data_IF_913867196869
#
_entry.id   IF_913867196869
#
_cell.length_a   1.000
_cell.length_b   1.000
_cell.length_c   1.000
_cell.angle_alpha   90.00
_cell.angle_beta   90.00
_cell.angle_gamma   90.00
#
_symmetry.space_group_name_H-M   'P 1'
#
loop_
_entity.id
_entity.type
_entity.pdbx_description
1 polymer ?
#
# COMPACT_ATOMS: atom_id res chain seq x y z
N UNK A 1 -19.09 15.21 9.77
CA UNK A 1 -19.71 16.27 8.95
C UNK A 1 -19.18 15.69 7.12
N UNK A 2 -20.23 15.84 6.29
CA UNK A 2 -19.97 15.60 4.96
C UNK A 2 -19.13 16.92 4.37
N UNK A 3 -18.87 17.24 3.18
CA UNK A 3 -18.81 18.15 2.30
C UNK A 3 -18.56 17.67 0.85
N UNK A 4 -18.62 18.70 -0.17
CA UNK A 4 -18.76 18.41 -1.52
C UNK A 4 -17.23 18.49 -2.20
N UNK A 5 -17.39 17.97 -3.05
CA UNK A 5 -16.33 17.89 -4.11
C UNK A 5 -16.68 18.15 -5.30
N UNK A 6 -16.11 19.30 -6.03
CA UNK A 6 -16.39 19.08 -7.53
C UNK A 6 -15.52 18.46 -8.40
N UNK A 7 -15.96 17.31 -9.11
CA UNK A 7 -14.80 16.51 -10.39
C UNK A 7 -15.53 16.57 -11.87
N UNK A 8 -14.92 16.62 -12.42
CA UNK A 8 -14.82 16.74 -13.87
C UNK A 8 -15.89 15.27 -14.46
N UNK A 9 -16.87 15.05 -15.29
CA UNK A 9 -17.27 13.62 -15.84
C UNK A 9 -17.32 13.06 -16.27
N UNK A 10 -15.75 12.63 -16.52
CA UNK A 10 -14.80 11.81 -16.93
C UNK A 10 -13.77 11.10 -15.16
N UNK A 11 -13.87 12.04 -14.79
CA UNK A 11 -13.16 11.15 -13.55
C UNK A 11 -14.37 10.50 -12.78
N UNK A 12 -15.77 11.24 -13.08
CA UNK A 12 -16.60 10.49 -12.16
C UNK A 12 -16.50 9.09 -12.88
N UNK A 13 -16.47 8.88 -13.86
CA UNK A 13 -16.52 7.49 -15.16
C UNK A 13 -15.47 6.59 -14.81
N UNK A 14 -14.79 7.37 -14.22
CA UNK A 14 -13.22 6.49 -13.97
C UNK A 14 -13.39 5.83 -12.56
N UNK A 15 -14.13 6.58 -11.62
CA UNK A 15 -14.47 6.31 -10.20
C UNK A 15 -15.43 5.06 -10.67
N UNK A 16 -16.80 5.72 -11.09
CA UNK A 16 -17.22 4.25 -11.56
C UNK A 16 -16.88 3.13 -12.11
N UNK A 17 -16.37 2.73 -12.68
CA UNK A 17 -15.47 2.14 -13.47
C UNK A 17 -14.35 0.99 -12.35
N UNK A 18 -14.03 1.85 -11.38
CA UNK A 18 -13.15 1.20 -10.03
C UNK A 18 -14.69 0.67 -9.28
N UNK A 19 -15.70 0.51 -9.25
CA UNK A 19 -16.52 0.25 -8.32
C UNK A 19 -16.96 -1.08 -8.43
N UNK A 20 -16.38 -2.03 -7.29
CA UNK A 20 -16.70 -3.67 -7.26
C UNK A 20 -18.17 -4.07 -7.30
N UNK A 21 -18.97 -3.01 -6.38
CA UNK A 21 -20.05 -3.73 -5.96
C UNK A 21 -21.39 -1.96 -6.05
N UNK A 22 -22.45 -1.91 -6.70
CA UNK A 22 -22.86 -0.70 -6.62
C UNK A 22 -23.60 -0.31 -5.53
N UNK A 23 -23.16 -0.89 -4.06
CA UNK A 23 -23.41 -0.76 -3.07
C UNK A 23 -22.07 0.40 -2.71
N UNK A 24 -21.11 0.22 -3.14
CA UNK A 24 -19.77 0.55 -2.64
C UNK A 24 -19.79 2.34 -3.21
N UNK A 25 -19.36 3.28 -2.24
CA UNK A 25 -19.39 4.77 -2.42
C UNK A 25 -17.94 5.21 -2.91
N UNK A 26 -18.51 6.90 -3.61
CA UNK A 26 -16.93 6.93 -4.11
C UNK A 26 -16.02 7.63 -3.06
N UNK A 27 -16.74 7.92 -1.79
CA UNK A 27 -15.93 7.68 -0.74
C UNK A 27 -14.82 6.68 -0.45
N UNK A 28 -15.21 5.55 -0.31
CA UNK A 28 -14.27 4.56 -0.29
C UNK A 28 -13.45 4.07 -1.30
N UNK A 29 -13.67 4.48 -2.61
CA UNK A 29 -12.91 4.22 -3.47
C UNK A 29 -11.74 5.41 -3.78
N UNK A 30 -11.91 6.29 -3.21
CA UNK A 30 -11.20 8.05 -3.27
C UNK A 30 -10.29 7.56 -1.65
N UNK A 31 -10.54 6.92 -0.39
CA UNK A 31 -9.85 6.39 0.01
C UNK A 31 -8.82 5.49 -0.01
N UNK A 32 -9.29 4.59 -0.73
CA UNK A 32 -8.24 3.58 -0.85
C UNK A 32 -7.44 3.78 -2.04
N UNK A 33 -7.10 4.50 -2.92
CA UNK A 33 -6.92 5.44 -3.80
C UNK A 33 -5.82 6.22 -3.42
N UNK A 34 -6.31 7.03 -1.73
CA UNK A 34 -5.75 7.63 -1.47
C UNK A 34 -4.47 6.64 -0.68
N UNK A 35 -5.02 5.84 0.26
CA UNK A 35 -4.05 4.73 0.77
C UNK A 35 -2.60 4.12 -0.15
N UNK A 36 -2.90 3.86 -0.87
CA UNK A 36 -2.15 3.58 -2.00
C UNK A 36 -1.40 4.91 -2.46
N UNK A 37 -1.01 6.23 -2.08
CA UNK A 37 -0.37 7.45 -2.24
C UNK A 37 0.32 7.55 -0.87
N UNK A 38 -0.69 7.45 -0.04
CA UNK A 38 0.44 7.45 1.40
C UNK A 38 0.98 6.02 1.90
N UNK A 39 1.00 5.45 1.75
CA UNK A 39 1.97 4.36 1.73
C UNK A 39 3.00 4.79 1.18
N UNK A 40 2.91 5.12 0.25
CA UNK A 40 4.36 5.61 -0.82
C UNK A 40 5.30 7.06 -0.35
N UNK A 41 4.94 6.85 0.92
CA UNK A 41 5.03 8.49 2.15
C UNK A 41 6.87 7.87 2.21
N UNK A 42 7.34 9.35 2.70
CA UNK A 42 9.01 9.07 2.59
C UNK A 42 9.30 8.04 3.89
N UNK A 43 9.01 7.74 4.80
CA UNK A 43 9.58 6.71 5.59
C UNK A 43 9.23 5.33 4.78
N UNK A 44 8.08 4.85 4.52
CA UNK A 44 8.27 3.38 3.67
C UNK A 44 9.80 3.44 2.58
N UNK A 45 9.67 4.80 2.06
CA UNK A 45 10.85 5.38 0.62
C UNK A 45 12.45 4.92 1.27
N UNK A 46 12.05 5.32 2.94
CA UNK A 46 13.63 4.79 3.63
C UNK A 46 13.81 3.44 3.89
N UNK A 47 12.47 3.16 4.35
CA UNK A 47 12.39 1.39 4.86
C UNK A 47 13.25 0.60 3.58
N UNK A 48 12.23 0.94 2.67
CA UNK A 48 12.88 0.26 1.21
C UNK A 48 14.23 0.50 0.93
N UNK A 49 14.53 1.56 1.26
CA UNK A 49 16.15 2.30 0.86
C UNK A 49 17.58 1.34 1.98
N UNK A 50 16.93 1.53 3.29
CA UNK A 50 17.58 0.08 4.18
C UNK A 50 17.24 -1.38 4.17
N UNK A 51 15.99 -1.34 3.56
CA UNK A 51 16.23 -3.32 3.21
C UNK A 51 16.82 -3.33 1.94
N UNK A 52 17.51 -2.43 0.90
CA UNK A 52 18.16 -2.57 -0.28
C UNK A 52 19.84 -2.84 0.58
N UNK A 53 19.80 -1.96 1.19
CA UNK A 53 21.63 -1.81 2.03
C UNK A 53 21.59 -3.31 2.56
N UNK A 54 20.81 -3.47 3.47
CA UNK A 54 20.57 -4.55 4.24
C UNK A 54 20.83 -6.44 3.55
N UNK A 55 20.26 -6.05 2.19
CA UNK A 55 20.28 -6.86 1.37
C UNK A 55 21.48 -6.99 0.47
N UNK A 56 22.03 -5.73 0.31
CA UNK A 56 23.33 -5.62 -0.19
C UNK A 56 24.85 -6.60 0.95
N UNK A 57 24.71 -5.85 2.45
CA UNK A 57 25.15 -6.17 3.28
C UNK A 57 25.23 -7.37 3.71
N UNK A 58 24.61 -8.34 2.91
CA UNK A 58 23.91 -10.19 3.18
C UNK A 58 23.13 -10.55 4.36
N UNK A 59 22.88 -9.24 4.87
CA UNK A 59 22.03 -9.39 6.50
C UNK A 59 20.83 -10.19 6.43
N UNK A 60 20.46 -10.99 5.35
CA UNK A 60 19.29 -11.50 4.90
C UNK A 60 19.33 -12.93 5.18
N UNK A 61 18.17 -13.47 6.43
CA UNK A 61 18.17 -14.39 6.45
C UNK A 61 17.18 -15.56 6.18
N UNK A 62 17.78 -17.01 5.87
CA UNK A 62 16.38 -17.70 5.03
C UNK A 62 15.65 -18.20 6.38
N UNK A 63 14.55 -18.75 6.23
CA UNK A 63 13.60 -19.47 7.05
C UNK A 63 14.16 -20.62 7.48
N UNK A 64 15.07 -21.36 6.92
CA UNK A 64 15.79 -22.17 7.36
C UNK A 64 17.09 -21.96 8.12
N UNK A 65 17.27 -21.06 7.87
CA UNK A 65 18.86 -20.83 8.89
C UNK A 65 18.04 -20.07 10.05
N UNK A 66 17.27 -19.72 10.05
CA UNK A 66 16.40 -18.86 11.63
C UNK A 66 15.71 -19.82 12.36
N UNK A 67 15.10 -21.02 11.33
CA UNK A 67 14.65 -22.54 11.82
C UNK A 67 15.66 -23.03 12.84
N UNK A 68 17.31 -23.01 12.11
CA UNK A 68 18.23 -23.80 12.91
C UNK A 68 18.82 -23.00 14.08
N UNK A 69 18.66 -21.86 14.00
CA UNK A 69 19.14 -21.01 14.72
C UNK A 69 18.27 -20.97 16.35
N UNK A 70 16.68 -20.78 15.87
CA UNK A 70 15.82 -20.82 17.04
C UNK A 70 15.46 -22.20 17.32
N UNK A 71 16.41 -23.61 17.01
CA UNK A 71 15.92 -24.82 17.03
C UNK A 71 14.48 -25.18 17.30
N UNK A 72 13.78 -24.49 16.18
CA UNK A 72 12.30 -24.73 15.65
C UNK A 72 12.20 -26.01 14.28
N UNK A 73 11.14 -27.33 14.58
CA UNK A 73 10.78 -27.97 13.49
C UNK A 73 10.69 -26.87 11.97
#
# INVERSE_FOLDING_TARGET
>A
MVTTIQISDELKKELAKKKFSDRETYENIIWDLLEDAMELNEETKKELEQSREEIKAGKVQSLAQIKKELKIK
#
